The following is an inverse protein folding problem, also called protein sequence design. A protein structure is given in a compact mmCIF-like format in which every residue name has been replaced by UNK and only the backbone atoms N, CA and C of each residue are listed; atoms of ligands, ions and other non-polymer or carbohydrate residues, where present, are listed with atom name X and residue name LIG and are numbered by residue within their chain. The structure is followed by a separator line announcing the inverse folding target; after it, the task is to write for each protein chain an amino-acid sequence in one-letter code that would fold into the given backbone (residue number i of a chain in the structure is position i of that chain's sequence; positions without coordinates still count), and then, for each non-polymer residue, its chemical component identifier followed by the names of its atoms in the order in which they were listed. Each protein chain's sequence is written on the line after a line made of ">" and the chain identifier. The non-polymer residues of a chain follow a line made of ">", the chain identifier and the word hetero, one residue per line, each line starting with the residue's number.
data_IF_531702382429
#
_entry.id   IF_531702382429
#
_cell.length_a   1.000
_cell.length_b   1.000
_cell.length_c   1.000
_cell.angle_alpha   90.00
_cell.angle_beta   90.00
_cell.angle_gamma   90.00
#
_symmetry.space_group_name_H-M   'P 1'
#
loop_
_entity.id
_entity.type
_entity.pdbx_description
1 polymer ?
#
# COMPACT_ATOMS: atom_id res chain seq x y z
N UNK A 1 -18.40 3.41 -1.95
CA UNK A 1 -19.25 3.43 -2.03
C UNK A 1 -19.56 1.79 -1.24
N UNK A 2 -18.79 1.15 -0.95
CA UNK A 2 -18.84 -0.36 -0.17
C UNK A 2 -19.55 -0.48 1.37
N UNK A 3 -18.38 0.48 2.25
CA UNK A 3 -19.00 0.85 3.46
C UNK A 3 -20.13 1.08 3.56
N UNK A 4 -20.90 2.31 2.90
CA UNK A 4 -22.09 2.81 2.39
C UNK A 4 -23.00 1.83 2.48
N UNK A 5 -22.86 0.66 1.03
CA UNK A 5 -23.84 -0.13 0.84
C UNK A 5 -23.66 -1.06 1.85
N UNK A 6 -22.64 -1.45 2.95
CA UNK A 6 -22.88 -2.19 3.59
C UNK A 6 -23.55 -2.05 5.09
N UNK A 7 -23.68 -0.55 5.17
CA UNK A 7 -24.17 0.48 6.06
C UNK A 7 -26.06 0.38 5.81
N UNK A 8 -25.81 0.71 4.80
CA UNK A 8 -27.40 1.11 3.83
C UNK A 8 -28.49 -0.29 3.45
N UNK A 9 -27.97 -0.94 2.81
CA UNK A 9 -28.56 -2.09 2.01
C UNK A 9 -28.34 -3.00 3.34
N UNK A 10 -27.29 -3.68 4.37
CA UNK A 10 -27.10 -4.57 5.27
C UNK A 10 -26.90 -4.37 6.42
N UNK A 11 -27.57 -3.07 6.72
CA UNK A 11 -27.48 -2.65 8.26
C UNK A 11 -26.41 -2.19 8.98
N UNK A 12 -25.36 -2.64 8.19
CA UNK A 12 -23.65 -2.74 9.11
C UNK A 12 -23.54 -1.59 10.20
N UNK A 13 -23.41 -1.79 11.18
CA UNK A 13 -22.76 -0.97 12.22
C UNK A 13 -21.34 -0.25 11.78
N UNK A 14 -21.80 1.13 11.48
CA UNK A 14 -20.26 1.93 10.87
C UNK A 14 -19.74 2.40 12.73
N UNK A 15 -18.76 1.88 13.57
CA UNK A 15 -18.13 2.90 14.35
C UNK A 15 -16.54 3.46 14.01
N UNK A 16 -16.32 5.01 14.26
CA UNK A 16 -15.14 5.48 13.23
C UNK A 16 -14.66 5.70 15.30
N UNK A 17 -12.99 5.64 14.89
CA UNK A 17 -12.09 6.21 16.02
C UNK A 17 -11.13 7.23 15.06
N UNK A 18 -11.37 8.34 15.04
CA UNK A 18 -10.81 9.64 14.74
C UNK A 18 -10.38 10.75 15.28
N UNK A 19 -9.12 11.56 15.34
CA UNK A 19 -8.40 12.65 15.88
C UNK A 19 -9.60 13.80 15.58
N UNK A 20 -10.95 14.00 14.77
CA UNK A 20 -11.35 14.79 13.89
C UNK A 20 -12.67 13.90 13.58
N UNK A 21 -13.79 15.22 12.93
CA UNK A 21 -14.95 14.25 12.93
C UNK A 21 -14.96 14.45 11.36
N UNK A 22 -14.32 13.43 11.24
CA UNK A 22 -14.34 13.38 9.39
C UNK A 22 -15.99 12.94 8.77
N UNK A 23 -15.73 12.94 7.41
CA UNK A 23 -16.79 12.47 6.08
C UNK A 23 -17.53 11.07 6.96
N UNK A 24 -16.33 10.15 7.09
CA UNK A 24 -16.68 8.88 7.42
C UNK A 24 -17.89 8.88 9.11
N UNK A 25 -16.67 9.78 9.84
CA UNK A 25 -17.10 10.02 11.15
C UNK A 25 -18.78 10.02 10.93
N UNK A 26 -18.82 11.23 10.45
CA UNK A 26 -20.04 12.03 10.06
C UNK A 26 -21.32 10.71 9.63
N UNK A 27 -21.04 9.84 8.51
CA UNK A 27 -21.78 9.14 8.57
C UNK A 27 -22.00 7.70 8.91
N UNK A 28 -20.94 7.88 10.31
CA UNK A 28 -20.71 6.41 11.20
C UNK A 28 -21.79 6.48 12.21
N UNK A 29 -22.65 5.44 12.70
CA UNK A 29 -23.37 5.58 13.74
C UNK A 29 -22.80 5.92 15.24
N UNK A 30 -21.28 5.57 15.32
CA UNK A 30 -20.89 6.16 16.50
C UNK A 30 -19.71 6.49 16.04
N UNK A 31 -18.92 7.94 16.64
CA UNK A 31 -17.94 8.30 16.29
C UNK A 31 -17.19 8.74 17.61
N UNK A 32 -15.61 8.28 18.11
CA UNK A 32 -14.95 8.39 19.07
C UNK A 32 -13.77 9.16 18.71
N UNK A 33 -13.57 10.59 19.91
CA UNK A 33 -12.64 11.29 19.08
C UNK A 33 -11.61 10.60 20.15
N UNK A 34 -11.01 10.05 19.61
CA UNK A 34 -9.50 9.36 19.95
C UNK A 34 -8.22 10.36 19.99
N UNK A 35 -7.18 10.36 21.25
CA UNK A 35 -5.95 11.06 21.05
C UNK A 35 -5.04 10.52 19.78
N UNK A 36 -4.17 11.12 18.97
CA UNK A 36 -3.50 10.82 18.04
C UNK A 36 -2.32 10.08 18.42
N UNK A 37 -2.45 8.55 18.01
CA UNK A 37 -1.71 7.54 18.43
C UNK A 37 -1.96 6.74 19.63
N UNK A 38 -2.88 6.69 19.79
CA UNK A 38 -3.68 5.70 20.80
C UNK A 38 -4.44 4.86 20.68
N UNK A 39 -4.86 4.52 19.24
CA UNK A 39 -5.05 3.42 18.59
C UNK A 39 -5.05 2.14 19.34
N UNK A 40 -4.21 2.10 19.24
CA UNK A 40 -3.40 0.89 19.94
C UNK A 40 -3.92 0.13 21.32
N UNK A 41 -3.79 1.46 21.99
CA UNK A 41 -4.22 0.80 23.50
C UNK A 41 -5.73 0.53 23.38
N UNK A 42 -6.47 1.63 22.79
CA UNK A 42 -7.60 1.24 22.11
C UNK A 42 -7.90 -0.40 22.38
N UNK A 43 -7.73 -0.42 21.46
CA UNK A 43 -7.69 -1.97 20.66
C UNK A 43 -7.24 -3.24 21.34
N UNK A 44 -6.02 -2.67 22.23
CA UNK A 44 -5.35 -3.83 23.57
C UNK A 44 -6.15 -3.91 24.35
N UNK A 45 -6.60 -3.03 24.82
CA UNK A 45 -8.12 -3.02 25.97
C UNK A 45 -8.95 -3.77 25.09
N UNK A 46 -9.74 -3.48 24.34
CA UNK A 46 -10.59 -4.62 23.80
C UNK A 46 -10.60 -5.80 23.48
N UNK A 47 -9.42 -6.47 22.83
CA UNK A 47 -8.96 -7.46 23.18
C UNK A 47 -8.75 -8.03 24.44
N UNK A 48 -8.38 -7.62 24.86
CA UNK A 48 -8.28 -8.18 26.93
C UNK A 48 -9.84 -8.27 27.19
N UNK A 49 -10.65 -7.45 27.13
CA UNK A 49 -12.25 -7.57 27.28
C UNK A 49 -12.79 -8.66 26.49
N UNK A 50 -12.42 -9.30 25.04
CA UNK A 50 -13.26 -10.10 24.51
C UNK A 50 -12.32 -11.55 25.27
N UNK A 51 -10.99 -11.41 25.56
CA UNK A 51 -10.52 -12.65 25.91
C UNK A 51 -10.96 -13.00 27.30
N UNK A 52 -11.33 -11.87 28.24
CA UNK A 52 -11.30 -12.18 29.66
C UNK A 52 -12.68 -12.57 29.56
N UNK A 53 -13.46 -12.23 29.13
CA UNK A 53 -15.33 -12.26 28.58
C UNK A 53 -15.55 -13.95 28.39
N UNK A 54 -14.10 -14.51 27.78
CA UNK A 54 -14.78 -16.40 26.80
C UNK A 54 -14.95 -15.83 25.10
N UNK A 55 -14.87 -14.67 24.64
CA UNK A 55 -15.63 -14.19 23.17
C UNK A 55 -14.56 -14.37 21.91
N UNK A 56 -13.41 -15.04 22.51
CA UNK A 56 -12.80 -15.04 21.36
C UNK A 56 -13.25 -16.44 20.78
N UNK A 57 -12.60 -16.20 19.59
CA UNK A 57 -13.01 -17.73 18.81
C UNK A 57 -11.41 -18.59 19.17
N UNK A 58 -11.41 -19.25 19.87
CA UNK A 58 -10.46 -20.22 20.07
C UNK A 58 -10.08 -21.32 19.20
N UNK A 59 -10.88 -22.07 18.80
CA UNK A 59 -10.72 -22.83 17.58
C UNK A 59 -9.62 -22.22 16.15
N UNK A 60 -10.05 -20.83 15.87
CA UNK A 60 -9.55 -19.69 14.80
C UNK A 60 -7.85 -19.75 15.27
N UNK A 61 -8.01 -19.18 16.79
CA UNK A 61 -6.44 -19.16 17.51
C UNK A 61 -5.65 -20.51 17.28
N UNK A 62 -6.08 -20.93 17.98
CA UNK A 62 -5.16 -22.51 18.15
C UNK A 62 -5.01 -23.02 16.79
N UNK A 63 -5.59 -23.27 15.73
CA UNK A 63 -5.37 -23.32 14.50
C UNK A 63 -4.88 -22.74 13.92
N UNK A 64 -5.05 -21.67 13.44
CA UNK A 64 -4.89 -20.84 12.24
C UNK A 64 -3.58 -19.64 12.80
N UNK A 65 -3.66 -19.37 13.82
CA UNK A 65 -2.25 -18.55 14.28
C UNK A 65 -1.39 -19.00 14.98
N UNK A 66 -0.01 -18.43 15.22
CA UNK A 66 0.90 -18.74 15.55
C UNK A 66 1.30 -18.57 16.89
N UNK A 67 0.18 -18.25 17.74
CA UNK A 67 0.44 -17.69 19.31
C UNK A 67 -1.13 -17.96 19.80
N UNK A 68 -0.86 -18.53 20.95
CA UNK A 68 -2.11 -19.33 21.74
C UNK A 68 -3.23 -18.11 22.36
N UNK A 69 -4.41 -18.59 22.48
CA UNK A 69 -5.07 -17.80 23.21
C UNK A 69 -4.59 -17.47 24.40
N UNK A 70 -4.22 -18.42 25.58
CA UNK A 70 -3.54 -18.40 26.95
C UNK A 70 -2.64 -17.75 27.21
N UNK A 71 -1.60 -17.68 25.66
CA UNK A 71 -0.56 -16.95 25.81
C UNK A 71 -0.81 -15.37 25.30
N UNK A 72 -1.89 -14.90 24.51
CA UNK A 72 -2.69 -13.64 24.60
C UNK A 72 -3.06 -13.35 25.55
N UNK A 73 -3.86 -14.14 26.15
CA UNK A 73 -4.27 -13.86 27.79
C UNK A 73 -3.94 -13.21 28.31
N UNK A 74 -2.62 -13.56 28.73
CA UNK A 74 -1.58 -13.48 29.71
C UNK A 74 -0.70 -11.99 29.78
N UNK A 75 -0.16 -12.13 28.13
CA UNK A 75 0.14 -10.77 27.30
C UNK A 75 -0.54 -9.30 27.92
N UNK A 76 -2.07 -10.07 27.28
CA UNK A 76 -3.32 -8.49 27.49
C UNK A 76 -3.57 -8.17 28.56
N UNK A 77 -3.12 -8.68 29.97
CA UNK A 77 -3.11 -8.52 31.35
C UNK A 77 -2.74 -7.45 31.71
N UNK A 78 -1.94 -6.49 31.30
CA UNK A 78 -2.34 -4.79 31.29
C UNK A 78 -2.73 -3.65 30.78
N UNK A 79 -3.07 -4.17 29.83
CA UNK A 79 -4.14 -3.23 29.06
C UNK A 79 -5.85 -3.15 29.79
N UNK A 80 -5.99 -2.33 30.62
CA UNK A 80 -7.14 -2.50 30.91
C UNK A 80 -7.67 -1.26 30.74
N UNK A 81 -9.14 -1.80 30.62
CA UNK A 81 -10.27 -0.32 29.66
C UNK A 81 -9.98 0.49 30.27
N UNK A 82 -9.52 1.13 31.58
CA UNK A 82 -9.24 2.38 32.56
C UNK A 82 -7.93 2.98 31.83
N UNK A 83 -6.87 2.02 31.85
CA UNK A 83 -5.86 2.42 30.89
C UNK A 83 -5.99 3.32 29.83
N UNK A 84 -6.49 2.41 29.08
CA UNK A 84 -6.89 2.79 27.81
C UNK A 84 -7.86 4.30 27.76
N UNK A 85 -8.77 4.55 28.45
CA UNK A 85 -9.25 5.38 28.65
C UNK A 85 -8.47 6.79 29.75
N UNK A 86 -7.82 6.55 29.98
CA UNK A 86 -7.13 7.55 30.16
C UNK A 86 -5.92 8.39 28.93
N UNK A 87 -5.13 6.97 28.66
CA UNK A 87 -4.88 7.53 27.21
C UNK A 87 -4.93 8.01 26.31
N UNK A 88 -5.81 7.52 25.71
CA UNK A 88 -6.95 7.34 24.91
C UNK A 88 -7.97 8.40 24.89
N UNK A 89 -8.71 8.97 26.00
CA UNK A 89 -9.63 9.91 26.37
C UNK A 89 -11.27 9.40 25.80
N UNK A 90 -10.59 7.85 25.57
CA UNK A 90 -12.39 7.21 24.91
C UNK A 90 -12.43 6.52 26.36
N UNK A 91 -13.96 6.84 26.88
CA UNK A 91 -14.52 6.19 28.31
C UNK A 91 -14.58 4.66 28.37
N UNK A 92 -13.84 4.54 29.35
CA UNK A 92 -14.00 2.31 29.98
C UNK A 92 -15.03 2.28 29.50
N UNK A 93 -16.34 2.70 29.48
CA UNK A 93 -17.58 1.98 29.48
C UNK A 93 -18.06 1.76 28.08
N UNK A 94 -17.50 2.52 26.96
CA UNK A 94 -17.26 2.45 25.20
C UNK A 94 -16.48 1.13 25.13
N UNK A 95 -14.94 1.62 25.34
CA UNK A 95 -14.01 0.28 25.14
C UNK A 95 -14.59 -0.82 25.61
N UNK A 96 -15.62 -1.54 26.78
CA UNK A 96 -15.77 -2.47 27.54
C UNK A 96 -17.11 -3.29 26.28
N UNK A 97 -17.81 -2.13 26.13
CA UNK A 97 -19.56 -2.08 25.36
C UNK A 97 -18.97 -2.66 24.17
N UNK A 98 -18.32 -1.60 23.24
CA UNK A 98 -17.43 -1.74 21.56
C UNK A 98 -16.88 -3.31 21.26
N UNK A 99 -16.02 -3.33 22.69
CA UNK A 99 -15.36 -5.11 22.78
C UNK A 99 -16.38 -6.25 23.12
N UNK A 100 -17.58 -5.77 23.23
CA UNK A 100 -18.73 -7.33 23.54
C UNK A 100 -18.99 -6.93 22.43
N UNK A 101 -19.70 -5.89 21.84
CA UNK A 101 -20.67 -5.81 20.19
C UNK A 101 -19.85 -6.44 18.90
N UNK A 102 -18.32 -5.64 19.19
CA UNK A 102 -17.73 -6.23 18.43
C UNK A 102 -17.39 -8.05 17.87
N UNK A 103 -17.24 -8.50 19.26
CA UNK A 103 -17.29 -9.88 19.11
C UNK A 103 -18.40 -10.61 18.90
N UNK A 104 -19.77 -10.11 19.43
CA UNK A 104 -21.04 -10.86 19.06
C UNK A 104 -21.24 -10.81 17.91
N UNK A 105 -21.48 -9.34 17.35
CA UNK A 105 -21.81 -9.17 16.18
C UNK A 105 -21.04 -9.84 15.35
N UNK A 106 -21.73 -10.90 14.21
CA UNK A 106 -20.82 -11.73 13.08
C UNK A 106 -21.59 -11.56 11.91
N UNK A 107 -20.71 -11.17 10.98
CA UNK A 107 -19.06 -10.95 10.99
C UNK A 107 -18.87 -9.14 10.99
N UNK A 108 -17.72 -9.26 12.05
CA UNK A 108 -17.33 -8.03 12.02
C UNK A 108 -15.82 -7.75 11.87
N UNK A 109 -15.25 -6.36 11.71
CA UNK A 109 -14.09 -6.41 10.78
C UNK A 109 -13.18 -4.95 11.33
N UNK A 110 -12.29 -4.48 12.01
CA UNK A 110 -11.98 -3.44 12.60
C UNK A 110 -10.87 -3.37 10.97
N UNK A 111 -10.93 -2.08 10.47
CA UNK A 111 -10.35 -1.64 9.29
C UNK A 111 -9.48 -0.64 10.06
N UNK A 112 -8.20 -0.40 9.34
CA UNK A 112 -7.08 0.28 9.37
C UNK A 112 -6.33 1.20 8.37
N UNK A 113 -5.86 2.13 8.36
CA UNK A 113 -5.61 3.10 7.62
C UNK A 113 -4.18 4.36 8.48
N UNK A 114 -4.13 4.99 7.26
CA UNK A 114 -3.05 6.17 7.24
C UNK A 114 -3.17 6.69 8.99
N UNK A 115 -4.10 7.38 9.65
CA UNK A 115 -3.96 7.81 10.40
C UNK A 115 -3.64 6.84 12.01
N UNK A 116 -3.35 5.45 11.97
CA UNK A 116 -3.43 5.00 12.92
C UNK A 116 -1.79 4.15 12.20
N UNK A 117 -1.08 4.01 11.14
CA UNK A 117 -0.02 3.47 10.84
C UNK A 117 1.14 4.63 10.82
N UNK A 118 0.74 6.38 10.74
CA UNK A 118 1.53 7.31 10.18
C UNK A 118 1.93 7.86 11.76
N UNK A 119 2.57 7.11 12.51
CA UNK A 119 3.05 7.58 13.90
C UNK A 119 4.09 7.13 14.38
N UNK A 120 5.41 7.26 14.97
CA UNK A 120 6.08 6.05 15.55
C UNK A 120 6.14 4.89 16.02
N UNK A 121 4.59 4.75 16.46
CA UNK A 121 4.01 3.61 17.80
C UNK A 121 3.25 2.71 15.97
N UNK A 122 2.97 3.19 15.63
CA UNK A 122 2.08 2.83 14.25
C UNK A 122 2.31 1.30 13.97
N UNK A 123 3.45 0.76 13.55
CA UNK A 123 3.63 -0.72 13.06
C UNK A 123 2.67 -1.39 14.44
N UNK A 124 2.83 -1.13 15.50
CA UNK A 124 2.18 -1.71 16.94
C UNK A 124 0.94 -1.44 16.86
N UNK A 125 -0.03 0.10 16.37
CA UNK A 125 -0.94 0.42 16.31
C UNK A 125 -1.77 -0.28 15.71
N UNK A 126 -1.28 -1.20 14.11
CA UNK A 126 -1.74 -1.58 13.53
C UNK A 126 -1.66 -3.12 13.18
N UNK A 127 -0.75 -3.53 14.03
CA UNK A 127 -0.88 -5.19 15.07
C UNK A 127 -2.14 -5.36 15.90
N UNK A 128 -2.12 -4.19 16.47
CA UNK A 128 -2.82 -3.96 17.82
C UNK A 128 -4.77 -4.20 17.35
N UNK A 129 -4.94 -3.44 16.18
CA UNK A 129 -6.09 -3.56 15.68
C UNK A 129 -6.38 -4.61 14.69
N UNK A 130 -5.17 -5.42 14.08
CA UNK A 130 -5.70 -6.31 13.45
C UNK A 130 -5.77 -7.59 14.48
N UNK A 131 -5.67 -7.86 15.63
CA UNK A 131 -5.02 -8.84 16.74
C UNK A 131 -7.03 -8.61 16.91
N UNK A 132 -7.78 -7.74 16.91
CA UNK A 132 -8.96 -7.96 16.99
C UNK A 132 -9.76 -8.79 15.88
N UNK A 133 -9.70 -8.55 14.98
CA UNK A 133 -10.06 -9.19 13.69
C UNK A 133 -9.44 -10.71 13.99
N UNK A 134 -8.25 -11.54 14.37
CA UNK A 134 -8.01 -12.56 14.78
C UNK A 134 -8.99 -13.08 15.88
N UNK A 135 -9.04 -12.63 17.00
CA UNK A 135 -9.57 -13.32 17.94
C UNK A 135 -11.04 -13.26 17.67
N UNK A 136 -11.72 -12.46 16.78
CA UNK A 136 -13.07 -12.90 16.39
C UNK A 136 -13.11 -13.91 15.57
N UNK A 137 -11.83 -14.31 14.51
CA UNK A 137 -11.46 -15.11 13.63
C UNK A 137 -12.67 -15.01 12.50
N UNK A 138 -12.68 -13.63 11.73
CA UNK A 138 -13.35 -13.55 10.89
C UNK A 138 -12.45 -13.39 9.39
N UNK A 139 -11.47 -13.72 9.35
CA UNK A 139 -10.57 -14.46 8.44
C UNK A 139 -11.14 -14.92 7.30
N UNK A 140 -11.06 -14.63 6.05
CA UNK A 140 -11.42 -15.63 4.68
C UNK A 140 -13.22 -15.70 4.73
N UNK A 141 -13.65 -15.19 5.83
CA UNK A 141 -15.57 -15.72 6.16
C UNK A 141 -15.82 -14.22 5.44
N UNK A 142 -17.57 -14.51 5.32
CA UNK A 142 -18.00 -13.27 4.54
C UNK A 142 -18.15 -11.88 5.15
N UNK A 143 -18.08 -10.86 4.63
CA UNK A 143 -18.42 -9.76 5.66
C UNK A 143 -16.97 -9.37 6.78
N UNK A 144 -16.21 -10.26 6.80
CA UNK A 144 -14.59 -9.96 7.79
C UNK A 144 -13.54 -9.69 6.53
N UNK A 145 -12.68 -10.36 6.81
CA UNK A 145 -10.97 -10.07 6.35
C UNK A 145 -10.50 -10.72 4.84
N UNK A 146 -10.38 -10.33 4.18
CA UNK A 146 -9.25 -11.87 3.65
C UNK A 146 -7.93 -11.04 2.66
N UNK A 147 -7.20 -12.29 2.28
CA UNK A 147 -5.96 -12.25 1.64
C UNK A 147 -6.24 -11.38 0.67
N UNK A 148 -5.77 -10.54 -0.45
CA UNK A 148 -5.63 -10.30 -1.73
C UNK A 148 -5.31 -11.26 -2.72
N UNK A 149 -5.65 -11.75 -3.90
CA UNK A 149 -5.27 -12.79 -4.57
C UNK A 149 -4.95 -12.04 -5.95
N UNK A 150 -4.04 -12.39 -6.93
CA UNK A 150 -3.18 -11.47 -7.60
C UNK A 150 -3.42 -12.99 -8.80
N UNK A 151 -3.29 -12.73 -9.85
CA UNK A 151 -3.39 -13.76 -11.14
C UNK A 151 -1.61 -14.03 -10.95
N UNK A 152 -1.18 -12.96 -11.07
CA UNK A 152 0.44 -13.20 -11.31
C UNK A 152 1.39 -11.92 -10.62
N UNK A 153 2.49 -12.17 -10.21
CA UNK A 153 3.74 -11.12 -9.84
C UNK A 153 3.85 -10.22 -11.84
N UNK A 154 3.87 -9.54 -11.52
CA UNK A 154 3.70 -8.01 -12.48
C UNK A 154 5.45 -7.88 -12.07
N UNK A 155 6.41 -7.96 -10.90
CA UNK A 155 7.29 -7.77 -11.39
C UNK A 155 8.22 -8.49 -12.06
N UNK A 156 9.27 -7.74 -12.65
CA UNK A 156 10.10 -8.93 -14.02
C UNK A 156 10.57 -9.93 -12.48
N UNK A 157 11.11 -11.27 -12.96
CA UNK A 157 11.40 -11.80 -12.54
C UNK A 157 13.13 -11.30 -12.07
N UNK A 158 13.22 -10.68 -10.69
CA UNK A 158 14.57 -10.41 -10.50
C UNK A 158 15.16 -11.65 -10.49
N UNK A 159 16.28 -12.01 -11.22
CA UNK A 159 17.25 -12.85 -11.25
C UNK A 159 17.97 -13.11 -9.98
N UNK A 160 17.94 -14.10 -9.13
CA UNK A 160 18.61 -14.04 -7.67
C UNK A 160 19.76 -13.11 -7.31
N UNK A 161 18.76 -12.06 -7.11
CA UNK A 161 19.65 -10.97 -6.38
C UNK A 161 19.40 -11.48 -4.96
N UNK A 162 20.77 -11.99 -4.52
CA UNK A 162 21.10 -11.89 -3.54
C UNK A 162 21.27 -11.02 -3.25
N UNK A 163 21.07 -10.25 -2.70
CA UNK A 163 21.21 -8.77 -2.42
C UNK A 163 22.53 -8.63 -1.83
N UNK A 164 23.29 -8.29 -2.38
CA UNK A 164 24.22 -7.80 -2.24
C UNK A 164 24.26 -5.99 -1.74
N UNK A 165 22.67 -5.43 -2.22
CA UNK A 165 21.96 -4.67 -1.50
C UNK A 165 21.86 -5.14 -0.07
N UNK A 166 23.19 -5.23 0.98
CA UNK A 166 23.02 -5.21 2.48
C UNK A 166 21.60 -5.04 2.78
N UNK A 167 21.17 -5.16 3.82
CA UNK A 167 19.85 -4.31 4.76
C UNK A 167 19.70 -3.15 5.10
N UNK A 168 21.40 -2.49 4.58
CA UNK A 168 22.04 -1.02 5.02
C UNK A 168 21.65 -0.32 3.68
N UNK A 169 21.38 -1.31 2.59
CA UNK A 169 20.68 0.27 1.24
C UNK A 169 19.53 0.37 1.35
N UNK A 170 18.36 -0.20 2.30
CA UNK A 170 17.29 0.18 2.05
C UNK A 170 16.73 1.28 2.99
N UNK A 171 17.20 2.48 2.08
CA UNK A 171 17.07 3.65 2.59
C UNK A 171 15.48 4.39 2.89
N UNK A 172 14.79 4.24 3.65
CA UNK A 172 13.37 4.39 3.25
C UNK A 172 12.69 6.04 3.34
N UNK A 173 14.12 6.99 3.18
CA UNK A 173 13.46 8.13 2.65
C UNK A 173 14.79 9.11 2.77
N UNK A 174 14.59 10.12 2.06
CA UNK A 174 16.27 10.70 2.06
C UNK A 174 16.45 11.33 2.87
N UNK A 175 16.15 11.60 4.36
CA UNK A 175 16.36 11.78 5.33
C UNK A 175 17.50 11.01 6.35
N UNK A 176 17.44 9.81 6.22
CA UNK A 176 17.90 8.58 5.91
C UNK A 176 19.39 8.42 5.90
N UNK A 177 19.39 9.42 4.47
CA UNK A 177 20.88 9.13 3.98
C UNK A 177 21.39 9.87 5.16
N UNK A 178 21.51 11.29 5.64
CA UNK A 178 21.75 12.13 6.49
C UNK A 178 22.15 11.42 7.91
N UNK A 179 21.73 10.51 8.53
CA UNK A 179 21.32 9.77 9.62
C UNK A 179 22.39 8.80 9.70
N UNK A 180 22.59 7.47 8.32
CA UNK A 180 23.45 6.73 8.27
C UNK A 180 24.52 7.45 7.51
N UNK A 181 25.08 8.56 7.64
CA UNK A 181 25.91 9.25 6.44
C UNK A 181 25.81 8.47 5.06
N UNK A 182 25.10 7.92 4.67
CA UNK A 182 25.11 6.77 3.28
C UNK A 182 25.51 8.17 2.27
N UNK A 183 26.57 7.87 1.74
CA UNK A 183 26.46 8.61 0.21
C UNK A 183 25.74 8.07 -0.77
N UNK A 184 25.07 8.87 -1.85
CA UNK A 184 24.27 8.63 -3.66
C UNK A 184 25.24 9.49 -4.38
N UNK A 185 24.87 8.81 -5.57
CA UNK A 185 25.81 9.18 -6.47
C UNK A 185 24.82 10.38 -7.16
N UNK A 186 23.87 9.67 -7.48
CA UNK A 186 22.57 10.55 -8.47
C UNK A 186 21.16 9.79 -7.58
N UNK A 187 19.73 10.96 -7.55
CA UNK A 187 18.75 10.84 -7.24
C UNK A 187 17.90 10.68 -8.07
N UNK A 188 17.14 10.03 -8.71
CA UNK A 188 15.99 10.13 -9.43
C UNK A 188 14.64 10.02 -9.02
N UNK A 189 14.18 11.21 -9.35
CA UNK A 189 12.53 11.30 -8.72
C UNK A 189 11.79 10.83 -9.68
N UNK A 190 10.71 10.13 -9.75
CA UNK A 190 9.89 9.73 -10.97
C UNK A 190 8.46 9.92 -10.22
N UNK A 191 7.75 10.96 -10.48
CA UNK A 191 6.14 11.46 -10.27
C UNK A 191 6.45 11.24 -8.89
N UNK A 192 7.09 11.59 -8.11
CA UNK A 192 7.37 11.85 -6.89
C UNK A 192 8.25 13.49 -6.75
N UNK A 193 7.61 14.13 -5.37
CA UNK A 193 8.15 15.43 -5.14
C UNK A 193 8.15 15.73 -3.42
N UNK A 194 9.35 15.04 -3.14
CA UNK A 194 9.70 14.58 -2.09
C UNK A 194 10.13 16.51 -1.46
N UNK A 195 10.33 17.27 -2.09
CA UNK A 195 10.39 18.72 -1.45
C UNK A 195 8.59 19.10 -0.82
N UNK A 196 7.87 18.74 -1.60
CA UNK A 196 6.94 19.18 -0.62
C UNK A 196 6.05 18.56 0.05
N UNK A 197 6.14 16.75 -0.53
CA UNK A 197 5.26 15.29 0.58
C UNK A 197 6.26 15.25 1.66
N UNK A 198 7.32 15.36 1.81
CA UNK A 198 8.22 14.51 2.91
C UNK A 198 7.53 15.28 4.43
N UNK A 199 8.05 14.11 5.49
CA UNK A 199 7.26 14.88 6.91
C UNK A 199 8.23 15.97 7.26
N UNK A 200 9.37 16.23 6.66
CA UNK A 200 10.19 17.55 7.02
C UNK A 200 10.66 18.07 5.73
N UNK A 201 9.97 18.32 4.88
CA UNK A 201 10.39 18.92 4.17
C UNK A 201 11.72 19.93 4.13
N UNK A 202 12.15 20.92 4.81
CA UNK A 202 12.93 21.63 5.04
C UNK A 202 14.24 21.43 4.60
N UNK A 203 14.35 19.94 5.88
CA UNK A 203 15.20 18.72 5.74
C UNK A 203 15.56 18.25 4.51
N UNK A 204 14.72 17.65 4.04
CA UNK A 204 14.26 17.54 2.47
C UNK A 204 15.01 18.11 1.91
N UNK A 205 14.31 19.53 1.30
CA UNK A 205 14.96 20.35 0.75
C UNK A 205 16.80 20.95 0.59
N UNK A 206 16.87 20.84 1.94
CA UNK A 206 18.50 21.29 2.23
C UNK A 206 19.33 19.87 1.58
N UNK A 207 18.56 18.80 1.92
CA UNK A 207 19.48 17.32 1.61
C UNK A 207 19.95 17.60 0.40
N UNK A 208 18.38 17.75 -0.74
CA UNK A 208 18.46 17.65 -2.07
C UNK A 208 19.62 18.41 -3.06
N UNK A 209 19.61 19.83 -2.07
CA UNK A 209 20.56 20.37 -2.61
C UNK A 209 22.03 20.48 -1.95
N UNK A 210 22.48 19.64 -1.05
CA UNK A 210 23.78 19.10 -0.77
C UNK A 210 24.46 18.53 -1.86
N UNK A 211 25.04 19.07 -2.42
CA UNK A 211 25.82 18.51 -3.50
C UNK A 211 26.69 17.16 -3.51
N UNK A 212 27.23 17.48 -1.79
CA UNK A 212 28.05 16.66 -0.93
C UNK A 212 27.14 15.05 -1.17
N UNK A 213 25.86 15.63 -0.96
CA UNK A 213 24.74 14.47 -0.42
C UNK A 213 24.10 13.57 -1.69
N UNK A 214 23.76 14.53 -2.86
CA UNK A 214 23.10 14.27 -3.57
C UNK A 214 23.57 14.86 -5.01
N UNK A 215 24.90 14.53 -5.65
CA UNK A 215 25.65 15.24 -6.32
C UNK A 215 25.08 15.54 -7.94
N UNK A 216 23.90 14.90 -7.73
CA UNK A 216 23.00 14.95 -9.45
C UNK A 216 21.65 14.44 -8.96
N UNK A 217 20.69 15.58 -9.01
CA UNK A 217 19.43 15.43 -8.75
C UNK A 217 18.08 15.31 -10.25
N UNK A 218 17.86 13.99 -10.84
CA UNK A 218 17.12 13.63 -11.76
C UNK A 218 15.88 13.89 -11.64
N UNK A 219 14.86 15.25 -12.30
CA UNK A 219 14.07 14.18 -11.96
C UNK A 219 13.05 14.37 -13.54
N UNK A 220 11.84 13.16 -12.84
CA UNK A 220 11.05 12.95 -14.25
C UNK A 220 9.60 13.05 -13.85
N UNK A 221 9.21 13.41 -14.36
CA UNK A 221 7.73 14.25 -13.69
C UNK A 221 6.72 14.73 -14.96
N UNK A 222 5.41 15.38 -14.85
CA UNK A 222 4.52 15.34 -16.14
C UNK A 222 4.39 17.03 -15.87
N UNK A 223 4.76 17.70 -14.32
CA UNK A 223 5.03 19.31 -14.93
C UNK A 223 6.22 19.56 -13.73
N UNK A 224 6.29 20.92 -13.47
CA UNK A 224 7.76 21.73 -13.41
C UNK A 224 7.25 21.66 -11.62
N UNK A 225 7.42 20.55 -10.46
CA UNK A 225 7.37 20.49 -9.18
C UNK A 225 8.32 21.18 -8.60
N UNK A 226 8.33 21.45 -7.22
CA UNK A 226 8.99 21.86 -6.24
C UNK A 226 10.31 20.96 -6.28
N UNK A 227 10.40 19.75 -6.59
CA UNK A 227 11.60 19.05 -6.37
C UNK A 227 12.26 19.37 -8.04
N UNK A 228 11.55 19.23 -8.91
CA UNK A 228 12.09 19.51 -10.41
C UNK A 228 12.39 20.99 -10.43
N UNK A 229 12.27 21.96 -9.83
CA UNK A 229 13.02 23.29 -9.84
C UNK A 229 14.13 23.47 -9.31
N UNK A 230 14.61 22.19 -7.98
CA UNK A 230 15.96 22.07 -8.13
C UNK A 230 16.70 20.98 -8.83
N UNK A 231 16.21 20.43 -9.62
CA UNK A 231 17.00 19.36 -10.48
C UNK A 231 18.20 19.95 -11.08
N UNK A 232 19.19 19.37 -11.44
CA UNK A 232 19.98 19.54 -12.44
C UNK A 232 19.82 18.74 -13.79
N UNK A 233 18.99 18.00 -13.62
CA UNK A 233 18.37 17.59 -15.06
C UNK A 233 16.58 16.97 -14.71
N UNK A 234 15.76 18.15 -15.49
CA UNK A 234 14.54 17.72 -15.70
C UNK A 234 14.22 16.42 -17.00
N UNK A 235 13.50 15.50 -16.45
CA UNK A 235 12.71 15.13 -17.96
C UNK A 235 11.14 14.86 -17.79
N UNK A 236 10.74 15.26 -19.48
CA UNK A 236 9.14 15.20 -19.17
C UNK A 236 8.76 13.65 -19.05
N UNK A 237 7.65 13.57 -18.40
CA UNK A 237 7.47 12.14 -18.34
C UNK A 237 5.88 12.19 -18.82
N UNK A 238 5.83 11.10 -19.48
CA UNK A 238 4.48 10.82 -19.83
C UNK A 238 3.28 11.01 -19.32
N UNK A 239 1.86 11.54 -19.18
CA UNK A 239 0.98 11.01 -18.73
C UNK A 239 0.22 9.33 -18.65
N UNK A 240 -0.50 9.22 -17.26
CA UNK A 240 -1.51 8.21 -17.79
C UNK A 240 -2.12 7.92 -18.84
N UNK A 241 -2.47 8.57 -20.13
CA UNK A 241 -3.14 8.63 -21.07
C UNK A 241 -2.18 8.81 -22.38
N UNK A 242 -1.23 8.85 -22.38
CA UNK A 242 0.03 8.83 -23.22
C UNK A 242 0.81 7.05 -23.33
N UNK A 243 0.74 6.48 -22.30
CA UNK A 243 1.46 5.54 -21.75
C UNK A 243 0.87 4.06 -21.76
N UNK A 244 1.54 2.73 -22.41
CA UNK A 244 1.10 1.82 -21.47
C UNK A 244 1.08 1.47 -20.42
N UNK A 245 0.37 0.63 -19.76
CA UNK A 245 0.19 0.13 -18.54
C UNK A 245 -0.06 -1.24 -17.87
N UNK A 246 -0.03 -2.03 -16.96
CA UNK A 246 -0.50 -3.48 -16.84
C UNK A 246 -0.99 -2.84 -15.46
N UNK A 247 -1.88 -2.72 -14.94
CA UNK A 247 -2.08 -3.00 -13.39
C UNK A 247 -3.12 -4.19 -13.11
N UNK A 248 -3.06 -5.33 -11.90
CA UNK A 248 -3.45 -5.74 -10.81
C UNK A 248 -3.72 -5.68 -9.40
N UNK A 249 -4.84 -5.04 -9.55
CA UNK A 249 -5.35 -4.74 -8.17
C UNK A 249 -6.12 -5.67 -7.41
N UNK A 250 -5.88 -5.73 -6.02
CA UNK A 250 -7.14 -7.10 -5.30
C UNK A 250 -8.44 -6.28 -5.62
N UNK A 251 -8.80 -7.36 -6.59
CA UNK A 251 -10.68 -6.94 -7.07
C UNK A 251 -11.54 -6.74 -5.14
N UNK A 252 -12.78 -6.11 -5.64
CA UNK A 252 -13.68 -6.14 -4.87
C UNK A 252 -14.26 -7.81 -4.19
N UNK A 253 -14.41 -8.40 -4.97
CA UNK A 253 -15.10 -9.65 -4.64
C UNK A 253 -13.91 -10.88 -4.48
N UNK A 254 -12.60 -10.53 -4.21
CA UNK A 254 -11.52 -11.47 -4.40
C UNK A 254 -11.27 -12.38 -5.13
N UNK A 255 -11.73 -11.84 -6.71
CA UNK A 255 -11.26 -12.48 -7.97
C UNK A 255 -10.41 -12.11 -8.67
N UNK A 256 -9.26 -12.54 -8.84
CA UNK A 256 -8.30 -11.75 -9.42
C UNK A 256 -8.31 -10.84 -10.75
N UNK A 257 -7.76 -9.89 -11.15
CA UNK A 257 -8.17 -8.94 -12.43
C UNK A 257 -6.89 -8.54 -12.75
N UNK A 258 -6.80 -8.07 -14.19
CA UNK A 258 -5.45 -7.38 -14.80
C UNK A 258 -6.29 -6.21 -15.98
N UNK A 259 -6.09 -5.41 -15.20
CA UNK A 259 -6.16 -4.26 -16.27
C UNK A 259 -5.22 -3.73 -17.31
N UNK A 260 -5.12 -3.45 -18.21
CA UNK A 260 -4.69 -3.18 -19.23
C UNK A 260 -4.43 -1.69 -19.76
N UNK A 261 -3.99 -0.51 -19.74
CA UNK A 261 -3.99 0.86 -19.94
C UNK A 261 -3.20 0.84 -21.15
N UNK A 262 -4.44 1.35 -22.09
CA UNK A 262 -3.36 1.70 -23.64
C UNK A 262 -3.66 3.24 -24.03
N UNK A 263 -2.48 3.33 -24.58
CA UNK A 263 -2.49 4.79 -24.85
C UNK A 263 -3.70 5.24 -25.64
N UNK A 264 -4.53 6.60 -25.22
CA UNK A 264 -5.37 6.85 -25.64
C UNK A 264 -4.74 8.41 -26.71
N UNK A 265 -3.85 8.84 -26.47
CA UNK A 265 -3.06 9.88 -27.33
C UNK A 265 -1.86 9.96 -27.19
N UNK A 266 -1.10 9.66 -28.31
CA UNK A 266 0.34 9.75 -28.68
C UNK A 266 1.03 10.66 -27.71
N UNK A 267 1.95 10.41 -27.53
CA UNK A 267 3.24 10.86 -26.84
C UNK A 267 3.63 12.62 -27.55
N UNK A 268 2.37 13.29 -27.00
CA UNK A 268 2.99 14.98 -27.93
C UNK A 268 4.54 15.38 -26.87
N UNK A 269 5.33 15.51 -28.50
CA UNK A 269 6.24 16.29 -28.66
C UNK A 269 5.95 17.71 -28.12
N UNK A 270 6.57 18.57 -27.33
CA UNK A 270 6.34 19.94 -27.79
C UNK A 270 7.05 20.55 -29.11
N UNK A 271 7.93 20.04 -29.80
CA UNK A 271 8.38 20.05 -31.11
C UNK A 271 7.15 20.13 -32.35
N UNK A 272 6.65 18.55 -31.53
CA UNK A 272 5.33 18.55 -32.45
C UNK A 272 3.90 19.57 -32.30
N UNK A 273 3.50 19.90 -31.57
CA UNK A 273 2.10 20.33 -30.31
C UNK A 273 2.91 22.25 -31.60
N UNK A 274 3.85 22.60 -31.10
CA UNK A 274 4.05 24.19 -31.66
C UNK A 274 4.39 23.97 -33.02
N UNK A 275 4.04 22.63 -33.89
CA UNK A 275 4.25 22.90 -35.09
C UNK A 275 2.95 22.84 -36.07
N UNK A 276 1.62 22.51 -34.61
CA UNK A 276 0.17 22.56 -35.00
C UNK A 276 -0.27 23.88 -35.47
N UNK A 277 -0.93 23.25 -36.49
CA UNK A 277 -1.77 24.73 -37.67
C UNK A 277 -3.19 24.69 -36.81
N UNK A 278 -3.37 24.23 -35.42
CA UNK A 278 -4.47 24.44 -34.72
C UNK A 278 -4.01 25.43 -33.03
N UNK A 279 -2.91 25.73 -32.90
CA UNK A 279 -2.03 26.21 -32.39
C UNK A 279 -1.93 27.54 -32.59
N UNK A 280 -2.25 28.52 -33.44
CA UNK A 280 -2.20 29.88 -33.76
C UNK A 280 -3.04 30.74 -33.06
N UNK A 281 -3.83 29.89 -32.02
CA UNK A 281 -4.58 31.01 -31.06
C UNK A 281 -3.93 30.58 -30.28
N UNK A 282 -3.22 30.28 -29.47
CA UNK A 282 -2.23 30.13 -28.19
C UNK A 282 -0.89 30.64 -28.12
N UNK A 283 -1.02 31.81 -28.90
CA UNK A 283 0.77 32.83 -29.22
C UNK A 283 0.97 33.56 -27.92
N UNK A 284 -0.13 33.30 -27.04
CA UNK A 284 -0.54 34.30 -25.62
C UNK A 284 0.05 33.00 -24.48
N UNK A 285 0.48 31.69 -24.80
CA UNK A 285 1.07 31.36 -23.43
C UNK A 285 2.02 30.54 -24.37
N UNK A 286 3.27 31.44 -24.55
CA UNK A 286 4.65 30.75 -24.71
C UNK A 286 5.50 30.47 -23.52
N UNK A 287 5.50 29.16 -23.17
CA UNK A 287 6.34 28.84 -22.06
C UNK A 287 7.60 29.77 -22.64
N UNK A 288 8.61 30.57 -21.69
CA UNK A 288 9.94 30.95 -22.08
C UNK A 288 10.99 29.91 -22.13
N UNK A 289 10.68 28.73 -21.96
CA UNK A 289 11.98 28.09 -22.27
C UNK A 289 11.29 26.45 -23.27
N UNK A 290 11.97 26.83 -23.84
CA UNK A 290 11.45 25.76 -25.01
C UNK A 290 11.91 24.03 -24.29
N UNK A 291 10.83 23.40 -24.63
CA UNK A 291 11.12 22.06 -23.40
C UNK A 291 12.07 21.26 -24.29
N UNK A 292 13.33 21.23 -23.70
CA UNK A 292 14.98 20.15 -24.22
C UNK A 292 14.61 19.10 -24.44
N UNK A 293 13.08 18.34 -24.22
CA UNK A 293 13.26 16.91 -24.34
C UNK A 293 11.30 16.67 -24.64
N UNK A 294 11.47 15.21 -25.56
CA UNK A 294 9.93 14.72 -25.70
C UNK A 294 9.61 14.02 -24.71
N UNK A 295 8.60 14.20 -23.97
CA UNK A 295 7.79 13.23 -23.20
C UNK A 295 8.25 11.82 -23.14
N UNK A 296 8.44 11.05 -22.28
CA UNK A 296 8.92 9.46 -22.39
C UNK A 296 8.31 9.00 -21.17
N UNK A 297 8.14 7.26 -21.81
CA UNK A 297 7.84 6.56 -20.76
C UNK A 297 8.84 6.03 -19.82
N UNK A 298 8.51 6.24 -18.62
CA UNK A 298 9.41 5.77 -17.65
C UNK A 298 9.92 3.85 -17.29
N UNK A 299 9.25 3.34 -18.34
CA UNK A 299 10.00 2.40 -18.88
C UNK A 299 10.68 1.87 -19.22
N UNK A 300 10.91 3.05 -20.57
CA UNK A 300 11.46 3.07 -21.97
C UNK A 300 13.09 3.74 -21.39
N UNK A 301 12.80 4.86 -20.60
CA UNK A 301 14.02 5.85 -19.92
C UNK A 301 14.90 4.68 -18.86
N UNK A 302 14.14 3.62 -18.25
CA UNK A 302 14.91 2.30 -17.56
C UNK A 302 15.54 1.33 -18.60
N UNK A 303 14.62 1.40 -19.75
CA UNK A 303 15.23 0.08 -20.63
C UNK A 303 16.58 0.97 -20.91
N UNK A 304 16.54 1.92 -21.56
CA UNK A 304 17.20 2.67 -22.03
C UNK A 304 19.00 2.69 -21.33
N UNK A 305 18.88 3.42 -19.89
CA UNK A 305 19.71 3.15 -18.65
C UNK A 305 20.47 1.93 -18.58
N UNK A 306 19.33 0.91 -18.77
CA UNK A 306 19.77 -0.60 -18.12
C UNK A 306 21.00 -1.39 -19.64
N UNK A 307 20.26 -0.50 -20.71
CA UNK A 307 21.38 -0.70 -22.16
C UNK A 307 22.78 0.02 -22.03
N UNK A 308 22.83 1.22 -21.42
CA UNK A 308 23.97 2.10 -21.04
C UNK A 308 24.86 1.65 -19.74
N UNK A 309 24.52 1.12 -19.37
CA UNK A 309 25.06 0.11 -17.82
C UNK A 309 25.54 -0.93 -17.99
N UNK A 310 24.91 -1.85 -18.94
CA UNK A 310 25.44 -3.01 -19.45
C UNK A 310 25.54 -4.06 -18.20
N UNK A 311 26.19 -4.88 -18.25
CA UNK A 311 26.16 -5.91 -17.63
C UNK A 311 25.02 -6.57 -17.08
N UNK A 312 25.21 -6.75 -15.82
CA UNK A 312 23.93 -7.58 -14.77
C UNK A 312 22.49 -6.84 -15.21
N UNK A 313 22.39 -6.21 -15.38
CA UNK A 313 21.32 -5.10 -15.51
C UNK A 313 20.55 -4.81 -16.66
N UNK A 314 21.44 -4.73 -17.61
CA UNK A 314 21.36 -4.81 -19.04
C UNK A 314 20.43 -5.89 -19.68
N UNK A 315 21.28 -7.12 -19.01
CA UNK A 315 21.26 -8.97 -19.18
C UNK A 315 19.44 -9.47 -18.65
N UNK A 316 19.54 -9.00 -17.28
CA UNK A 316 18.10 -8.62 -16.96
C UNK A 316 16.53 -8.02 -17.22
N UNK A 317 16.85 -6.99 -18.36
CA UNK A 317 15.72 -5.69 -18.44
C UNK A 317 15.61 -6.50 -20.55
N UNK A 318 15.83 -7.55 -21.13
CA UNK A 318 15.39 -7.81 -22.29
C UNK A 318 14.73 -7.71 -23.32
N UNK A 319 14.04 -5.90 -23.31
CA UNK A 319 12.84 -5.73 -23.20
C UNK A 319 13.40 -4.32 -24.07
N UNK A 320 12.52 -4.53 -25.28
CA UNK A 320 12.76 -3.20 -26.67
C UNK A 320 11.93 -2.21 -26.00
N UNK A 321 10.69 -1.91 -25.48
CA UNK A 321 10.36 -1.31 -24.71
C UNK A 321 9.38 -1.47 -23.68
N UNK A 322 8.41 -0.48 -23.65
CA UNK A 322 7.12 -0.95 -22.22
C UNK A 322 6.67 -1.64 -22.67
N UNK A 323 6.17 -1.74 -24.25
CA UNK A 323 4.93 -2.25 -24.76
C UNK A 323 5.73 -3.76 -24.57
N UNK A 324 6.22 -3.90 -25.27
CA UNK A 324 7.45 -5.57 -25.38
C UNK A 324 7.29 -5.71 -23.91
N UNK A 325 7.66 -5.56 -22.97
CA UNK A 325 7.67 -5.88 -22.06
C UNK A 325 5.98 -6.37 -21.51
N UNK A 326 4.94 -5.53 -21.07
CA UNK A 326 3.45 -5.81 -21.06
C UNK A 326 3.16 -6.78 -21.78
N UNK A 327 3.51 -6.68 -22.71
CA UNK A 327 2.85 -7.84 -24.24
C UNK A 327 3.65 -9.53 -23.89
N UNK A 328 4.93 -9.34 -22.56
CA UNK A 328 5.65 -10.89 -22.55
C UNK A 328 4.82 -11.19 -21.18
N UNK A 329 4.82 -9.88 -20.32
CA UNK A 329 3.69 -10.23 -18.88
C UNK A 329 2.25 -10.36 -19.35
N UNK A 330 1.71 -9.83 -20.23
CA UNK A 330 0.38 -10.71 -20.79
C UNK A 330 0.42 -11.92 -21.13
N UNK A 331 1.18 -12.01 -21.98
CA UNK A 331 1.82 -13.62 -22.74
C UNK A 331 1.80 -14.46 -21.70
N UNK A 332 2.70 -14.68 -20.86
CA UNK A 332 2.23 -15.46 -19.55
C UNK A 332 1.55 -15.93 -19.39
N UNK A 333 0.56 -15.26 -18.92
CA UNK A 333 -0.76 -15.39 -18.48
C UNK A 333 -1.42 -16.33 -18.96
N UNK A 334 -1.84 -18.04 -18.79
CA UNK A 334 -2.55 -18.98 -19.75
C UNK A 334 -3.54 -18.76 -19.61
N UNK A 335 -4.65 -17.74 -18.72
CA UNK A 335 -5.86 -17.31 -18.73
C UNK A 335 -6.25 -16.30 -20.01
N UNK A 336 -5.58 -15.60 -19.93
CA UNK A 336 -5.71 -14.28 -21.18
C UNK A 336 -5.06 -15.04 -22.18
N UNK A 337 -4.15 -15.94 -22.34
CA UNK A 337 -3.49 -16.83 -23.52
C UNK A 337 -5.26 -17.34 -24.29
N UNK A 338 -5.58 -18.17 -23.47
CA UNK A 338 -6.94 -18.94 -23.71
C UNK A 338 -8.02 -17.95 -24.41
N UNK A 339 -8.12 -16.73 -23.59
CA UNK A 339 -9.09 -15.73 -23.98
C UNK A 339 -9.09 -14.90 -25.29
N UNK A 340 -8.22 -15.19 -25.72
CA UNK A 340 -7.76 -14.74 -27.08
C UNK A 340 -6.24 -13.25 -26.73
N UNK A 341 -5.59 -13.49 -26.24
CA UNK A 341 -4.51 -13.14 -26.01
C UNK A 341 -4.56 -11.08 -25.23
N UNK A 342 -3.36 -10.25 -25.99
CA UNK A 342 -3.38 -9.52 -25.50
C UNK A 342 -4.78 -9.03 -26.75
N UNK A 343 -5.05 -9.07 -27.91
CA UNK A 343 -5.82 -8.64 -28.58
C UNK A 343 -7.14 -8.38 -28.56
N UNK A 344 -7.87 -9.66 -27.59
CA UNK A 344 -8.70 -9.39 -26.90
C UNK A 344 -8.81 -8.48 -25.55
N UNK A 345 -7.71 -8.39 -24.69
CA UNK A 345 -7.34 -7.55 -23.49
C UNK A 345 -7.30 -6.12 -24.20
N UNK A 346 -7.18 -5.80 -24.74
CA UNK A 346 -6.85 -4.57 -25.66
C UNK A 346 -8.41 -4.18 -25.79
N UNK A 347 -9.38 -4.65 -26.47
CA UNK A 347 -10.82 -4.22 -26.47
C UNK A 347 -11.63 -4.65 -25.32
N UNK A 348 -10.95 -5.38 -24.31
CA UNK A 348 -11.96 -5.33 -23.07
C UNK A 348 -11.58 -4.38 -21.75
N UNK A 349 -9.83 -3.87 -22.13
CA UNK A 349 -9.50 -3.26 -20.71
C UNK A 349 -9.50 -3.64 -19.71
N UNK A 350 -10.11 -5.05 -19.26
CA UNK A 350 -10.18 -5.69 -18.06
C UNK A 350 -10.13 -7.28 -18.35
N UNK A 351 -9.30 -7.86 -17.72
CA UNK A 351 -9.51 -9.44 -17.50
C UNK A 351 -9.57 -9.74 -16.00
N UNK A 352 -10.36 -10.93 -16.19
CA UNK A 352 -11.04 -11.33 -14.62
C UNK A 352 -10.55 -12.86 -14.94
N UNK A 353 -9.62 -13.27 -13.88
CA UNK A 353 -9.31 -14.95 -13.68
C UNK A 353 -10.69 -15.30 -13.07
N UNK A 354 -11.16 -15.94 -13.62
CA UNK A 354 -12.47 -16.76 -14.23
C UNK A 354 -12.54 -18.34 -13.58
N UNK A 355 -11.32 -18.53 -13.85
CA UNK A 355 -10.76 -20.03 -13.90
C UNK A 355 -10.21 -20.49 -12.28
N UNK A 356 -8.93 -19.04 -11.92
CA UNK A 356 -8.73 -19.00 -10.83
C UNK A 356 -10.30 -19.52 -9.52
N UNK A 357 -10.09 -20.47 -9.23
CA UNK A 357 -11.31 -21.24 -8.07
C UNK A 357 -10.39 -20.04 -6.85
N UNK A 358 -11.14 -19.27 -7.16
CA UNK A 358 -11.59 -18.10 -6.33
C UNK A 358 -12.55 -18.77 -6.31
N UNK A 359 -13.04 -18.90 -4.88
CA UNK A 359 -14.73 -19.41 -4.92
C UNK A 359 -15.30 -18.38 -4.53
N UNK A 360 -15.58 -18.36 -5.94
CA UNK A 360 -16.96 -17.29 -5.99
C UNK A 360 -18.11 -17.77 -5.29
N UNK A 361 -18.01 -17.39 -4.07
CA UNK A 361 -18.76 -17.53 -2.97
C UNK A 361 -19.67 -19.28 -3.53
N UNK A 362 -18.84 -20.14 -3.04
CA UNK A 362 -19.99 -21.34 -3.54
C UNK A 362 -19.58 -22.01 -2.02
N UNK A 363 -20.42 -21.50 -0.82
CA UNK A 363 -20.48 -21.92 0.19
C UNK A 363 -20.70 -23.36 0.28
N UNK A 364 -19.52 -23.74 0.56
CA UNK A 364 -18.74 -25.26 1.15
C UNK A 364 -18.10 -25.24 1.71
N UNK A 365 -18.89 -26.02 2.61
CA UNK A 365 -17.86 -26.24 4.48
C UNK A 365 -16.28 -26.06 4.33
N UNK A 366 -16.18 -25.64 5.82
CA UNK A 366 -14.34 -25.67 5.87
C UNK A 366 -13.50 -26.13 4.65
N UNK A 367 -13.10 -25.50 3.84
CA UNK A 367 -11.78 -25.54 2.81
C UNK A 367 -11.02 -24.74 3.51
N UNK A 368 -9.81 -25.34 3.99
CA UNK A 368 -8.22 -24.68 4.50
C UNK A 368 -7.95 -23.82 3.63
N UNK A 369 -7.66 -23.22 3.87
CA UNK A 369 -7.09 -21.84 3.24
C UNK A 369 -6.45 -21.91 1.81
N UNK A 370 -6.51 -21.55 1.12
CA UNK A 370 -5.53 -22.23 -0.88
C UNK A 370 -4.19 -21.03 -0.13
N UNK A 371 -3.12 -22.00 -0.17
CA UNK A 371 -1.89 -21.72 -0.56
C UNK A 371 -1.33 -20.48 0.75
N UNK A 372 -1.58 -20.87 1.95
CA UNK A 372 -0.50 -20.45 2.68
C UNK A 372 -0.79 -21.24 4.28
N UNK A 373 0.34 -22.45 4.23
CA UNK A 373 0.58 -23.06 5.50
C UNK A 373 1.01 -22.82 6.43
N UNK A 374 1.04 -21.09 6.28
CA UNK A 374 1.52 -20.08 7.63
C UNK A 374 0.08 -19.91 8.92
N UNK A 375 0.41 -19.99 9.65
CA UNK A 375 -0.51 -19.32 10.65
C UNK A 375 -0.25 -18.08 10.56
N UNK A 376 -1.23 -17.47 10.88
CA UNK A 376 -0.74 -15.96 10.85
C UNK A 376 -0.43 -15.79 12.21
N UNK A 377 1.12 -14.24 11.75
CA UNK A 377 1.98 -14.70 12.72
C UNK A 377 1.65 -13.55 13.66
N UNK A 378 1.26 -13.41 14.89
CA UNK A 378 0.90 -12.63 16.24
C UNK A 378 2.28 -12.37 16.72
N UNK A 379 2.98 -13.34 17.14
CA UNK A 379 4.27 -13.39 17.65
C UNK A 379 5.61 -13.32 16.55
N UNK A 380 5.56 -12.67 15.96
CA UNK A 380 6.77 -12.78 15.40
C UNK A 380 8.44 -12.27 15.42
N UNK A 381 9.07 -13.63 15.10
CA UNK A 381 10.42 -13.49 15.08
C UNK A 381 11.20 -12.84 14.53
N UNK A 382 11.23 -12.20 13.72
CA UNK A 382 11.95 -11.03 12.93
C UNK A 382 11.59 -10.02 13.75
N UNK A 383 10.73 -9.10 14.15
CA UNK A 383 10.38 -8.49 14.83
C UNK A 383 11.52 -8.29 16.32
N UNK A 384 11.38 -9.92 16.94
CA UNK A 384 12.38 -9.84 18.05
C UNK A 384 14.16 -9.63 17.72
N UNK A 385 14.05 -10.34 16.62
CA UNK A 385 15.60 -10.03 16.04
C UNK A 385 16.29 -8.88 15.86
N UNK A 386 15.52 -7.94 15.40
CA UNK A 386 15.49 -6.78 14.92
C UNK A 386 15.35 -5.53 16.12
N UNK A 387 15.24 -6.06 17.56
CA UNK A 387 15.25 -5.90 19.17
C UNK A 387 14.04 -4.71 18.86
N UNK A 388 12.77 -5.27 18.08
CA UNK A 388 10.84 -4.89 18.31
C UNK A 388 10.52 -6.03 19.18
N UNK A 389 9.53 -4.95 19.71
CA UNK A 389 8.72 -6.04 20.56
C UNK A 389 7.90 -7.17 20.13
N UNK A 390 7.89 -8.55 20.30
CA UNK A 390 7.28 -9.36 18.95
C UNK A 390 5.97 -9.56 19.07
N UNK A 391 4.95 -9.10 20.31
CA UNK A 391 4.02 -9.17 20.11
C UNK A 391 3.22 -7.83 19.90
N UNK A 392 2.09 -7.61 19.18
CA UNK A 392 1.30 -6.27 19.61
C UNK A 392 1.45 -5.47 20.73
N UNK A 393 1.89 -4.45 20.50
CA UNK A 393 2.27 -3.35 22.18
C UNK A 393 1.71 -1.99 22.21
N UNK A 394 1.49 -1.42 23.04
CA UNK A 394 1.29 0.31 23.24
C UNK A 394 2.63 1.17 23.61
N UNK A 395 3.57 1.73 23.15
CA UNK A 395 4.50 2.67 23.90
C UNK A 395 3.53 3.73 23.31
N UNK A 396 3.49 4.94 23.98
CA UNK A 396 2.96 6.27 23.97
C UNK A 396 4.10 7.09 22.95
N UNK A 397 3.55 8.28 21.92
CA UNK A 397 4.45 8.39 21.29
C UNK A 397 5.37 9.53 21.71
N UNK A 398 5.61 9.96 23.14
CA UNK A 398 6.57 10.73 23.95
C UNK A 398 6.87 10.14 25.60
#
# INVERSE_FOLDING_TARGET
>A
RRLINSRVEKGARLITFDVRMSETAAKSNAWYPIKAGTDGIVALAMAKVIVDKGLANKDFMDRKTNYSLAMIKNHLSRYTPEKAAKESGVRTANIQRLAVEFAKQKPSMALIGGGVSDHKNGTQNVRSVALLNWLVGNLEKEGGLFYPRFPVSLQPKAADLKSRLNSSNNIKGIVELKETNTRINTYFAYLSNPAYTDPDCGSTVGLLKDEKIVPFLVVMDTHLTETAMMADMVLPAATYLEGWGVNSAPSLDNVPILNLRQPVVSLLSAAKVLRSPIFEVGKLLEPMFRPRGEAEEVGNVCLELARRIKGRVGKNLPYKDTHDYITRVISSIPGIKKEGGLKNLKRQGLWVDKASKSGGYRYSREKELPALGQKVEIYSNTLKQNGHSPLPEYQPLT
#
